data_IF_649108846232
#
_entry.id   IF_649108846232
#
_cell.length_a   1.000
_cell.length_b   1.000
_cell.length_c   1.000
_cell.angle_alpha   90.00
_cell.angle_beta   90.00
_cell.angle_gamma   90.00
#
_symmetry.space_group_name_H-M   'P 1'
#
loop_
_entity.id
_entity.type
_entity.pdbx_description
1 polymer ?
#
# COMPACT_ATOMS: atom_id res chain seq x y z
N UNK A 1 -17.02 -17.87 16.44
CA UNK A 1 -16.69 -16.52 15.23
C UNK A 1 -17.58 -16.28 14.70
N UNK A 2 -18.66 -15.62 14.33
CA UNK A 2 -19.96 -14.98 13.73
C UNK A 2 -19.77 -15.47 12.25
N UNK A 3 -19.92 -16.43 11.45
CA UNK A 3 -19.38 -16.13 9.97
C UNK A 3 -19.69 -15.30 9.04
N UNK A 4 -20.85 -14.00 9.75
CA UNK A 4 -20.89 -12.72 8.86
C UNK A 4 -19.98 -11.45 9.40
N UNK A 5 -19.46 -11.98 10.38
CA UNK A 5 -18.06 -11.05 10.71
C UNK A 5 -16.94 -11.17 10.34
N UNK A 6 -16.71 -12.40 10.01
CA UNK A 6 -15.60 -13.16 8.76
C UNK A 6 -15.66 -12.45 7.47
N UNK A 7 -16.88 -12.39 7.17
CA UNK A 7 -16.93 -12.37 5.57
C UNK A 7 -17.23 -10.75 5.22
N UNK A 8 -17.56 -9.93 6.46
CA UNK A 8 -17.38 -8.42 5.96
C UNK A 8 -16.01 -7.60 6.33
N UNK A 9 -15.12 -8.94 7.07
CA UNK A 9 -13.75 -8.40 7.39
C UNK A 9 -13.09 -8.76 5.83
N UNK A 10 -12.92 -9.92 5.15
CA UNK A 10 -12.56 -9.99 4.43
C UNK A 10 -12.74 -9.91 3.27
N UNK A 11 -14.45 -9.13 2.75
CA UNK A 11 -14.84 -8.08 1.65
C UNK A 11 -14.33 -6.80 2.01
N UNK A 12 -13.68 -6.11 2.72
CA UNK A 12 -13.34 -4.78 2.73
C UNK A 12 -11.86 -5.34 2.80
N UNK A 13 -11.29 -6.46 3.26
CA UNK A 13 -9.88 -6.66 2.84
C UNK A 13 -9.76 -6.61 0.94
N UNK A 14 -10.27 -7.55 0.39
CA UNK A 14 -10.51 -7.90 -0.99
C UNK A 14 -10.75 -6.38 -1.17
N UNK A 15 -12.04 -5.43 -1.16
CA UNK A 15 -11.80 -4.20 -1.77
C UNK A 15 -10.69 -3.47 -1.47
N UNK A 16 -10.12 -3.48 -0.33
CA UNK A 16 -9.11 -2.67 -0.33
C UNK A 16 -7.84 -3.12 -1.17
N UNK A 17 -8.00 -3.99 -1.51
CA UNK A 17 -6.79 -4.94 -1.97
C UNK A 17 -6.80 -4.23 -3.41
N UNK A 18 -8.08 -4.15 -4.21
CA UNK A 18 -8.27 -4.13 -5.67
C UNK A 18 -8.14 -2.61 -6.08
N UNK A 19 -8.78 -1.09 -4.54
CA UNK A 19 -8.69 -0.09 -5.13
C UNK A 19 -7.18 -0.12 -5.22
N UNK A 20 -6.35 -0.66 -4.57
CA UNK A 20 -4.77 0.08 -3.99
C UNK A 20 -3.90 -0.59 -5.21
N UNK A 21 -4.29 -2.15 -5.78
CA UNK A 21 -3.18 -2.07 -6.84
C UNK A 21 -3.96 -1.40 -8.11
N UNK A 22 -5.22 -0.92 -8.17
CA UNK A 22 -6.24 -0.17 -9.05
C UNK A 22 -4.90 1.32 -9.21
N UNK A 23 -5.04 1.95 -8.22
CA UNK A 23 -4.28 2.86 -7.98
C UNK A 23 -2.37 2.89 -8.43
N UNK A 24 -1.77 2.00 -7.61
CA UNK A 24 -0.39 1.85 -7.98
C UNK A 24 -0.47 1.47 -9.30
N UNK A 25 -0.97 0.94 -10.23
CA UNK A 25 -0.93 0.72 -11.56
C UNK A 25 -1.01 1.53 -12.43
N UNK A 26 -2.02 2.43 -12.22
CA UNK A 26 -1.90 3.71 -12.65
C UNK A 26 -0.73 4.45 -12.50
N UNK A 27 -0.67 4.93 -11.32
CA UNK A 27 0.93 5.86 -10.78
C UNK A 27 2.00 4.77 -11.62
N UNK A 28 2.54 3.45 -11.74
CA UNK A 28 2.97 2.87 -12.52
C UNK A 28 3.68 3.12 -13.94
N UNK A 29 2.15 3.41 -14.21
CA UNK A 29 2.05 3.36 -15.96
C UNK A 29 2.26 5.04 -16.60
N UNK A 30 1.80 6.13 -15.21
CA UNK A 30 2.37 7.40 -16.05
C UNK A 30 3.05 7.95 -14.37
N UNK A 31 4.68 7.77 -14.44
CA UNK A 31 5.23 8.59 -13.68
C UNK A 31 5.32 9.89 -14.04
N UNK A 32 4.95 10.41 -15.05
CA UNK A 32 5.34 12.45 -15.41
C UNK A 32 4.42 12.56 -14.37
N UNK A 33 3.14 12.10 -13.92
CA UNK A 33 1.93 12.96 -13.31
C UNK A 33 2.01 12.79 -11.96
N UNK A 34 3.01 12.32 -11.23
CA UNK A 34 3.78 12.33 -9.91
C UNK A 34 4.09 13.58 -9.39
N UNK A 35 4.87 13.91 -10.40
CA UNK A 35 5.50 15.93 -9.88
C UNK A 35 4.95 16.78 -10.06
N UNK A 36 3.79 16.56 -11.21
CA UNK A 36 2.31 17.84 -10.99
C UNK A 36 1.35 17.19 -10.07
N UNK A 37 0.90 15.83 -9.51
CA UNK A 37 0.36 15.54 -8.29
C UNK A 37 0.76 16.57 -7.04
N UNK A 38 1.90 16.33 -6.62
CA UNK A 38 2.35 16.71 -5.46
C UNK A 38 2.30 18.38 -5.26
N UNK A 39 1.96 18.82 -6.33
CA UNK A 39 1.70 20.32 -5.82
C UNK A 39 0.56 20.52 -5.31
N UNK A 40 -0.65 19.82 -5.32
CA UNK A 40 -2.14 19.76 -4.88
C UNK A 40 -1.76 19.50 -3.38
N UNK A 41 -2.24 20.09 -2.30
CA UNK A 41 -2.39 19.75 -0.72
C UNK A 41 -3.13 18.17 -0.51
N UNK A 42 -4.41 17.99 -1.66
CA UNK A 42 -5.37 17.23 -1.06
C UNK A 42 -4.49 15.37 -1.87
N UNK A 43 -3.76 15.87 -3.03
CA UNK A 43 -3.40 14.94 -3.58
C UNK A 43 -2.16 13.94 -2.89
N UNK A 44 -1.32 14.63 -2.12
CA UNK A 44 -0.33 14.57 -1.23
C UNK A 44 -1.24 13.49 -0.25
N UNK A 45 -1.79 13.58 0.91
CA UNK A 45 -3.09 13.41 1.42
C UNK A 45 -3.15 11.59 1.06
N UNK A 46 -3.85 11.90 -0.02
CA UNK A 46 -4.29 10.43 -0.67
C UNK A 46 -3.08 9.63 -0.76
N UNK A 47 -1.99 10.25 -1.68
CA UNK A 47 -0.78 9.44 -1.64
C UNK A 47 -0.10 8.47 -0.17
N UNK A 48 0.25 9.72 0.97
CA UNK A 48 0.44 9.06 1.82
C UNK A 48 -0.77 8.02 2.68
N UNK A 49 -1.72 7.91 1.98
CA UNK A 49 -3.30 6.90 2.60
C UNK A 49 -2.62 5.74 1.97
N UNK A 50 -1.84 5.87 0.34
CA UNK A 50 -1.71 4.92 -0.02
C UNK A 50 -0.71 3.45 0.91
N UNK A 51 0.34 4.07 1.38
CA UNK A 51 1.48 3.07 1.97
C UNK A 51 0.87 2.54 2.98
N UNK A 52 0.01 3.55 4.00
CA UNK A 52 -0.42 2.88 5.24
C UNK A 52 -1.72 1.68 4.97
N UNK A 53 -2.57 1.66 3.94
CA UNK A 53 -3.22 0.94 3.54
C UNK A 53 -2.09 -0.36 2.71
N UNK A 54 -1.19 -0.32 2.47
CA UNK A 54 -0.22 -1.53 1.85
C UNK A 54 0.16 -2.21 2.94
N UNK A 55 0.71 -1.19 3.88
CA UNK A 55 1.24 -1.93 5.04
C UNK A 55 0.32 -2.71 5.68
N UNK A 56 -0.71 -2.45 5.95
CA UNK A 56 -1.96 -3.07 6.47
C UNK A 56 -2.11 -4.46 6.14
N UNK A 57 -2.02 -4.39 4.71
CA UNK A 57 -1.75 -5.34 3.53
C UNK A 57 -1.23 -6.34 3.84
N UNK A 58 0.31 -6.08 3.93
CA UNK A 58 1.36 -6.99 3.92
C UNK A 58 1.64 -7.71 5.38
N UNK A 59 1.34 -6.99 6.49
CA UNK A 59 0.75 -7.25 7.63
C UNK A 59 0.16 -8.45 7.64
N UNK A 60 -1.28 -8.19 7.12
CA UNK A 60 -2.27 -9.55 7.10
C UNK A 60 -1.85 -10.34 6.26
N UNK A 61 -1.33 -10.21 5.18
CA UNK A 61 -1.02 -11.59 4.29
C UNK A 61 0.16 -12.56 5.20
N UNK A 62 0.97 -11.62 6.03
CA UNK A 62 1.95 -12.28 6.80
C UNK A 62 1.31 -13.24 7.73
N UNK A 63 0.80 -12.14 8.57
CA UNK A 63 -0.27 -13.29 9.70
C UNK A 63 -1.59 -14.23 9.20
N UNK A 64 -2.12 -13.90 7.84
CA UNK A 64 -2.95 -15.40 6.95
C UNK A 64 -1.81 -16.51 6.58
N UNK A 65 -1.00 -16.08 5.83
CA UNK A 65 -0.05 -16.85 5.39
C UNK A 65 0.81 -17.88 6.12
N UNK A 66 1.36 -17.10 6.94
CA UNK A 66 2.18 -17.72 7.98
C UNK A 66 1.23 -18.57 9.25
N UNK A 67 0.69 -17.68 10.13
CA UNK A 67 -0.17 -18.50 11.40
C UNK A 67 -1.10 -19.46 10.68
N UNK A 68 -1.96 -19.32 9.29
CA UNK A 68 -3.26 -19.76 9.65
C UNK A 68 -3.34 -20.50 8.30
N UNK A 69 -2.34 -20.58 7.31
CA UNK A 69 -2.24 -21.53 6.14
C UNK A 69 -1.01 -22.09 6.57
N UNK A 70 -0.12 -21.60 7.01
CA UNK A 70 1.52 -23.04 7.02
C UNK A 70 2.07 -22.67 5.50
N UNK A 71 1.38 -21.91 4.28
CA UNK A 71 1.90 -22.03 2.95
C UNK A 71 2.84 -20.67 2.98
N UNK A 72 4.12 -20.60 2.88
CA UNK A 72 4.68 -19.51 2.00
C UNK A 72 6.16 -19.84 1.84
N UNK A 73 6.98 -20.82 2.35
CA UNK A 73 8.78 -21.26 2.79
C UNK A 73 9.84 -20.08 2.80
N UNK A 74 10.36 -20.03 2.21
CA UNK A 74 11.61 -18.52 2.36
C UNK A 74 11.03 -17.51 1.51
N UNK A 75 9.96 -18.30 0.13
CA UNK A 75 10.39 -17.39 -0.99
C UNK A 75 8.91 -16.72 -1.26
N UNK A 76 7.70 -16.34 -0.40
CA UNK A 76 6.60 -15.74 -0.55
C UNK A 76 7.77 -14.64 0.39
N UNK A 77 7.60 -15.03 2.31
CA UNK A 77 8.07 -13.91 2.74
C UNK A 77 9.34 -13.06 2.16
N UNK A 78 10.28 -13.16 1.22
CA UNK A 78 11.09 -12.32 0.52
C UNK A 78 10.32 -11.41 -0.36
N UNK A 79 8.91 -12.26 -1.23
CA UNK A 79 8.60 -11.59 -2.03
C UNK A 79 7.61 -10.03 -1.41
N UNK A 80 7.10 -10.67 -0.10
CA UNK A 80 6.26 -9.05 0.75
C UNK A 80 7.48 -8.37 0.82
N UNK A 81 8.68 -8.78 1.58
CA UNK A 81 10.01 -8.14 2.06
C UNK A 81 9.67 -7.21 0.97
N UNK A 82 10.52 -7.63 -0.20
CA UNK A 82 10.68 -6.75 -1.68
C UNK A 82 9.42 -5.61 -2.01
N UNK A 83 8.00 -5.77 -1.51
CA UNK A 83 6.99 -5.51 -1.77
C UNK A 83 7.09 -4.13 -0.40
N UNK A 84 7.43 -4.45 0.70
CA UNK A 84 7.89 -3.77 1.37
C UNK A 84 8.47 -2.47 1.44
N UNK A 85 9.45 -2.86 1.15
CA UNK A 85 10.60 -1.72 0.39
C UNK A 85 10.17 -0.73 -0.11
N UNK A 86 9.45 -1.12 -1.38
CA UNK A 86 8.95 -0.26 -2.46
C UNK A 86 8.00 0.32 -1.45
N UNK A 87 6.90 0.31 -0.66
CA UNK A 87 5.95 0.99 0.39
C UNK A 87 6.79 1.79 0.95
N UNK A 88 8.26 1.57 1.28
CA UNK A 88 8.77 2.51 2.29
C UNK A 88 8.94 3.34 1.31
N UNK A 89 9.76 3.35 0.22
CA UNK A 89 10.69 4.13 -1.03
C UNK A 89 9.44 5.06 -1.16
N UNK A 90 8.28 4.98 -1.46
CA UNK A 90 6.82 5.25 -1.65
C UNK A 90 6.39 6.58 -0.60
N UNK A 91 6.64 5.95 0.80
CA UNK A 91 6.42 7.12 1.92
C UNK A 91 7.56 7.73 2.06
N UNK A 92 8.88 7.33 1.87
CA UNK A 92 9.63 8.80 1.95
C UNK A 92 9.55 9.68 0.80
N UNK A 93 9.13 9.48 -0.84
CA UNK A 93 9.01 10.15 -1.65
C UNK A 93 8.00 11.05 -1.42
N UNK A 94 6.94 10.71 -0.68
CA UNK A 94 5.91 11.56 -0.59
C UNK A 94 6.37 12.94 0.80
N UNK A 95 7.12 12.23 1.17
CA UNK A 95 7.63 13.15 2.62
C UNK A 95 8.75 14.31 1.81
N UNK A 96 9.41 13.63 1.03
CA UNK A 96 10.55 14.42 0.57
C UNK A 96 9.83 15.35 -0.65
N UNK A 97 8.79 14.95 -1.25
CA UNK A 97 8.31 15.88 -2.54
C UNK A 97 7.22 16.82 -1.90
N UNK A 98 6.77 16.45 -0.17
CA UNK A 98 6.03 17.66 0.59
C UNK A 98 7.28 18.29 0.51
N UNK A 99 7.98 18.69 1.54
CA UNK A 99 9.11 19.50 2.24
C UNK A 99 9.75 20.34 0.95
N UNK A 100 10.08 20.24 -0.54
CA UNK A 100 10.23 21.05 -1.52
C UNK A 100 9.52 21.93 -1.55
N UNK A 101 8.41 21.95 -1.37
CA UNK A 101 7.09 22.54 -1.81
C UNK A 101 6.78 24.24 -0.18
N UNK A 102 7.40 23.72 0.46
CA UNK A 102 7.40 24.96 1.75
C UNK A 102 8.11 25.71 1.69
N UNK A 103 9.44 25.50 0.49
CA UNK A 103 10.75 26.54 0.85
C UNK A 103 10.85 27.32 0.07
N UNK A 104 9.59 27.65 -0.51
CA UNK A 104 10.29 29.48 -1.54
C UNK A 104 8.61 30.18 -1.66
#
# INVERSE_FOLDING_TARGET
MNAFSALFFFLNLVILMVVMITSVTRYLLFPEVWFIMMRHPVQSLYLGCLPMGFTTLLNVSVSLFYKQYGFGGTTFIYAIWGFWWINNVTSILCCWGAGTCHGN
#
